data_IF_841232462968
#
_entry.id   IF_841232462968
#
_cell.length_a   1.000
_cell.length_b   1.000
_cell.length_c   1.000
_cell.angle_alpha   90.00
_cell.angle_beta   90.00
_cell.angle_gamma   90.00
#
_symmetry.space_group_name_H-M   'P 1'
#
loop_
_entity.id
_entity.type
_entity.pdbx_description
1 polymer ?
#
# COMPACT_ATOMS: atom_id res chain seq x y z
N UNK A 1 14.54 43.33 -34.19
CA UNK A 1 15.36 42.57 -33.29
C UNK A 1 14.27 42.39 -32.29
N UNK A 2 13.85 43.14 -31.87
CA UNK A 2 13.13 43.04 -30.38
C UNK A 2 11.79 41.88 -30.47
N UNK A 3 11.33 41.68 -31.55
CA UNK A 3 10.10 40.94 -31.94
C UNK A 3 11.04 39.26 -31.60
N UNK A 4 12.45 39.38 -32.47
CA UNK A 4 12.89 37.79 -32.48
C UNK A 4 13.57 36.81 -30.38
N UNK A 5 13.78 38.15 -29.78
CA UNK A 5 13.62 37.94 -28.55
C UNK A 5 12.54 37.52 -27.57
N UNK A 6 11.48 38.28 -28.00
CA UNK A 6 10.06 37.77 -27.32
C UNK A 6 9.91 36.10 -27.74
N UNK A 7 9.75 36.06 -29.22
CA UNK A 7 9.30 34.95 -29.55
C UNK A 7 10.14 33.70 -28.81
N UNK A 8 11.54 33.98 -28.64
CA UNK A 8 12.15 33.06 -27.87
C UNK A 8 11.98 32.86 -26.56
N UNK A 9 11.99 33.81 -25.57
CA UNK A 9 11.59 33.91 -24.47
C UNK A 9 10.33 33.23 -23.85
N UNK A 10 9.43 33.56 -25.08
CA UNK A 10 8.11 32.22 -24.92
C UNK A 10 8.44 30.97 -25.27
N UNK A 11 9.19 30.63 -26.00
CA UNK A 11 9.37 28.84 -26.59
C UNK A 11 10.06 28.50 -25.07
N UNK A 12 11.13 29.42 -24.37
CA UNK A 12 11.87 28.66 -23.54
C UNK A 12 10.48 28.52 -22.30
N UNK A 13 9.89 29.62 -21.85
CA UNK A 13 8.72 29.32 -21.21
C UNK A 13 7.81 27.93 -21.50
N UNK A 14 7.23 28.17 -22.80
CA UNK A 14 6.50 26.97 -22.75
C UNK A 14 7.64 25.29 -22.42
N UNK A 15 8.47 25.60 -22.94
CA UNK A 15 9.88 24.35 -22.76
C UNK A 15 9.72 23.74 -20.97
N UNK A 16 9.89 25.09 -20.54
CA UNK A 16 10.25 24.71 -18.94
C UNK A 16 9.39 24.19 -18.22
N UNK A 17 8.04 25.01 -18.90
CA UNK A 17 6.48 24.84 -17.76
C UNK A 17 6.34 23.07 -18.10
N UNK A 18 6.71 22.92 -19.62
CA UNK A 18 6.68 21.62 -19.94
C UNK A 18 7.33 20.74 -19.36
N UNK A 19 8.63 20.34 -19.53
CA UNK A 19 9.60 19.60 -18.65
C UNK A 19 9.11 19.79 -17.10
N UNK A 20 8.75 20.37 -16.75
CA UNK A 20 7.95 20.72 -15.06
C UNK A 20 7.22 20.20 -15.18
N UNK A 21 6.12 20.06 -15.67
CA UNK A 21 4.78 19.53 -15.81
C UNK A 21 5.19 17.88 -15.76
N UNK A 22 5.97 17.68 -17.03
CA UNK A 22 6.77 15.84 -16.93
C UNK A 22 7.17 15.69 -15.77
N UNK A 23 8.49 16.18 -15.43
CA UNK A 23 9.09 16.06 -14.33
C UNK A 23 7.95 16.17 -13.19
N UNK A 24 7.18 16.82 -12.54
CA UNK A 24 6.47 16.26 -11.56
C UNK A 24 4.91 15.47 -11.71
N UNK A 25 4.60 14.94 -12.81
CA UNK A 25 4.06 14.03 -13.35
C UNK A 25 4.90 12.26 -13.61
N UNK A 26 5.97 12.18 -13.37
CA UNK A 26 6.96 10.98 -13.53
C UNK A 26 7.55 11.31 -11.61
N UNK A 27 7.55 12.42 -11.07
CA UNK A 27 8.20 12.04 -9.74
C UNK A 27 6.94 12.23 -8.52
N UNK A 28 5.81 12.84 -9.23
CA UNK A 28 4.29 12.40 -7.96
C UNK A 28 3.51 11.57 -8.54
N UNK A 29 3.54 10.42 -9.58
CA UNK A 29 3.16 9.12 -9.56
C UNK A 29 3.59 8.54 -8.71
N UNK A 30 2.72 7.88 -7.61
CA UNK A 30 3.47 7.13 -6.38
C UNK A 30 4.31 6.03 -6.95
N UNK A 31 5.21 6.10 -7.62
CA UNK A 31 6.09 5.07 -7.74
C UNK A 31 6.60 4.84 -6.58
N UNK A 32 6.19 3.89 -5.68
CA UNK A 32 6.73 3.51 -4.38
C UNK A 32 7.80 2.75 -4.80
N UNK A 33 9.16 3.25 -4.48
CA UNK A 33 10.46 2.92 -4.88
C UNK A 33 10.65 1.82 -4.35
N UNK A 34 11.45 1.11 -5.30
CA UNK A 34 11.70 -0.47 -5.14
C UNK A 34 11.85 -0.68 -3.84
N UNK A 35 10.83 -1.70 -3.07
CA UNK A 35 11.35 -2.50 -1.85
C UNK A 35 12.27 -3.54 -2.46
N UNK A 36 13.36 -2.72 -1.45
CA UNK A 36 14.59 -3.84 -1.57
C UNK A 36 14.12 -5.43 -1.34
N UNK A 37 12.91 -5.27 -0.53
CA UNK A 37 12.17 -6.32 0.03
C UNK A 37 11.59 -7.62 -0.79
N UNK A 38 12.37 -7.54 -2.23
CA UNK A 38 11.54 -8.46 -3.26
C UNK A 38 12.84 -9.66 -3.41
N UNK A 39 12.32 -10.49 -3.04
CA UNK A 39 13.13 -11.55 -3.07
C UNK A 39 12.98 -12.95 -2.59
N UNK A 40 13.81 -14.19 -2.17
CA UNK A 40 13.79 -15.14 -1.50
C UNK A 40 13.16 -14.78 -0.25
N UNK A 41 14.36 -13.87 0.16
CA UNK A 41 14.17 -13.50 1.78
C UNK A 41 12.88 -13.01 2.14
N UNK A 42 12.19 -12.60 1.19
CA UNK A 42 10.67 -11.58 1.35
C UNK A 42 9.82 -12.11 1.18
N UNK A 43 9.45 -13.96 0.71
CA UNK A 43 8.34 -14.78 -0.38
C UNK A 43 6.92 -13.27 0.31
N UNK A 44 6.50 -12.68 1.23
CA UNK A 44 5.51 -12.08 1.44
C UNK A 44 5.34 -11.09 0.55
N UNK A 45 6.50 -10.05 -0.08
CA UNK A 45 6.05 -9.55 -0.88
C UNK A 45 6.46 -9.94 -2.58
N UNK A 46 5.77 -10.95 -2.74
CA UNK A 46 6.35 -12.54 -3.89
C UNK A 46 4.81 -12.84 -4.09
N UNK A 47 4.81 -13.06 -5.30
CA UNK A 47 3.67 -14.04 -6.13
C UNK A 47 4.53 -14.45 -7.14
N UNK A 48 3.62 -16.24 -7.11
CA UNK A 48 4.06 -16.96 -8.05
C UNK A 48 3.18 -16.86 -9.27
N UNK A 49 4.04 -16.81 -10.42
CA UNK A 49 3.53 -16.77 -11.70
C UNK A 49 2.86 -18.27 -12.30
N UNK A 50 1.97 -18.14 -12.54
CA UNK A 50 1.00 -19.27 -13.83
C UNK A 50 1.32 -19.10 -15.09
N UNK A 51 0.91 -19.53 -15.92
CA UNK A 51 0.69 -19.14 -17.69
C UNK A 51 1.68 -17.91 -17.76
N UNK A 52 3.55 -18.32 -18.51
CA UNK A 52 3.80 -16.85 -18.22
C UNK A 52 4.26 -16.85 -19.60
N UNK A 53 4.23 -15.65 -20.17
CA UNK A 53 5.12 -15.26 -21.57
C UNK A 53 6.01 -14.26 -21.71
N UNK A 54 7.50 -15.30 -21.79
CA UNK A 54 9.29 -14.37 -22.46
C UNK A 54 8.60 -13.70 -23.32
N UNK A 55 9.31 -12.51 -23.50
CA UNK A 55 9.43 -11.42 -24.22
C UNK A 55 11.29 -11.27 -24.65
N UNK A 56 11.23 -11.09 -26.39
CA UNK A 56 12.90 -10.70 -26.20
C UNK A 56 13.41 -10.04 -25.75
N UNK A 57 12.70 -8.71 -25.04
CA UNK A 57 13.32 -8.00 -24.26
C UNK A 57 13.62 -8.20 -22.87
N UNK A 58 13.69 -9.21 -22.43
CA UNK A 58 13.49 -9.87 -20.92
C UNK A 58 12.51 -9.94 -20.34
N UNK A 59 11.17 -9.08 -20.52
CA UNK A 59 10.14 -9.32 -20.25
C UNK A 59 9.09 -10.38 -19.63
N UNK A 60 8.80 -10.45 -19.14
CA UNK A 60 7.22 -11.37 -18.20
C UNK A 60 5.85 -10.86 -18.12
N UNK A 61 5.01 -11.98 -19.24
CA UNK A 61 3.55 -11.24 -19.22
C UNK A 61 2.87 -12.40 -18.60
N UNK A 62 2.06 -11.74 -17.90
CA UNK A 62 0.95 -12.55 -17.09
C UNK A 62 -0.88 -12.42 -17.28
N UNK A 63 -0.66 -11.72 -18.58
CA UNK A 63 -2.04 -11.82 -19.20
C UNK A 63 -2.86 -10.46 -18.66
N UNK A 64 -2.27 -9.96 -17.45
CA UNK A 64 -2.84 -9.02 -17.01
C UNK A 64 -1.96 -7.47 -17.38
N UNK A 65 -0.50 -8.14 -16.57
CA UNK A 65 0.36 -7.45 -15.92
C UNK A 65 1.72 -8.09 -16.98
N UNK A 66 3.08 -6.49 -17.30
CA UNK A 66 3.97 -6.98 -17.97
C UNK A 66 5.05 -6.49 -16.68
N UNK A 67 5.97 -7.56 -16.76
CA UNK A 67 7.21 -7.71 -15.72
C UNK A 67 8.10 -7.03 -16.29
N UNK A 68 9.14 -5.99 -16.23
CA UNK A 68 10.54 -5.74 -16.49
C UNK A 68 11.38 -6.29 -15.67
N UNK A 69 12.16 -6.65 -16.79
CA UNK A 69 14.09 -7.49 -16.22
C UNK A 69 14.11 -6.64 -14.78
N UNK A 70 14.42 -7.25 -13.39
CA UNK A 70 14.58 -6.78 -12.30
C UNK A 70 13.40 -6.93 -11.31
N UNK A 71 11.66 -6.89 -11.92
CA UNK A 71 10.84 -7.04 -11.28
C UNK A 71 10.64 -8.84 -10.78
N UNK A 72 11.23 -9.51 -11.06
CA UNK A 72 11.19 -11.22 -11.04
C UNK A 72 12.25 -11.40 -11.28
N UNK A 73 12.02 -12.72 -10.65
CA UNK A 73 13.24 -14.09 -10.85
C UNK A 73 12.67 -15.06 -10.89
N UNK A 74 13.48 -16.23 -11.33
CA UNK A 74 13.39 -17.53 -11.82
C UNK A 74 13.89 -18.26 -10.79
N UNK A 75 13.51 -19.47 -9.76
CA UNK A 75 14.17 -20.15 -8.46
C UNK A 75 13.26 -21.70 -9.32
N UNK A 76 13.93 -22.56 -9.64
CA UNK A 76 13.56 -23.96 -9.80
C UNK A 76 12.32 -24.38 -10.90
N UNK A 77 12.50 -23.56 -11.89
CA UNK A 77 11.48 -23.63 -13.53
C UNK A 77 10.06 -22.69 -12.46
N UNK A 78 10.21 -21.86 -11.89
CA UNK A 78 9.17 -20.76 -11.28
C UNK A 78 9.76 -19.48 -11.07
N UNK A 79 8.72 -18.98 -11.86
CA UNK A 79 9.16 -16.96 -11.97
C UNK A 79 8.11 -16.48 -11.03
N UNK A 80 8.79 -15.89 -10.01
CA UNK A 80 8.56 -15.19 -8.80
C UNK A 80 8.52 -13.75 -9.39
N UNK A 81 7.48 -12.91 -8.78
CA UNK A 81 7.20 -11.96 -9.30
C UNK A 81 7.18 -10.67 -7.87
N UNK A 82 7.56 -9.36 -8.59
CA UNK A 82 7.24 -8.52 -7.30
C UNK A 82 6.19 -7.66 -7.53
N UNK A 83 4.66 -7.59 -7.55
CA UNK A 83 3.83 -6.92 -8.21
C UNK A 83 3.60 -5.29 -7.57
N UNK A 84 3.81 -5.29 -6.29
CA UNK A 84 4.10 -3.87 -5.80
C UNK A 84 5.17 -2.84 -6.74
N UNK A 85 5.99 -3.84 -7.19
CA UNK A 85 7.11 -3.38 -8.04
C UNK A 85 6.47 -1.91 -9.44
N UNK A 86 5.43 -2.70 -9.98
CA UNK A 86 4.66 -2.21 -11.12
C UNK A 86 3.57 -1.79 -10.84
N UNK A 87 2.68 -2.30 -9.44
CA UNK A 87 1.71 -1.85 -9.27
C UNK A 87 1.12 -1.20 -7.84
N UNK A 88 0.55 -0.14 -7.54
CA UNK A 88 0.47 -0.23 -6.23
C UNK A 88 0.01 -0.84 -5.13
N UNK A 89 0.47 -1.71 -4.38
CA UNK A 89 -0.34 -2.83 -3.58
C UNK A 89 -1.11 -2.66 -2.53
N UNK A 90 -1.80 -2.89 -2.22
CA UNK A 90 -3.18 -2.82 -0.98
C UNK A 90 -3.00 -3.83 -0.29
N UNK A 91 -2.58 -3.84 1.29
CA UNK A 91 -2.75 -5.45 1.75
C UNK A 91 -4.05 -5.00 2.37
N UNK A 92 -4.76 -6.64 2.03
CA UNK A 92 -5.98 -6.86 2.82
C UNK A 92 -6.31 -7.66 3.60
N UNK A 93 -6.86 -7.48 4.57
CA UNK A 93 -6.66 -8.51 5.74
C UNK A 93 -7.50 -9.87 5.63
N UNK A 94 -8.72 -9.97 4.95
CA UNK A 94 -9.01 -10.95 4.15
C UNK A 94 -9.13 -11.08 2.49
N UNK A 95 -9.07 -12.47 2.12
CA UNK A 95 -8.74 -12.76 1.12
C UNK A 95 -9.84 -11.87 0.59
N UNK A 96 -9.25 -11.72 -0.84
CA UNK A 96 -10.01 -10.88 -1.95
C UNK A 96 -11.48 -11.54 -2.02
N UNK A 97 -12.89 -10.63 -2.51
CA UNK A 97 -14.15 -10.86 -2.13
C UNK A 97 -14.63 -11.42 -0.82
N UNK A 98 -14.10 -10.65 0.45
CA UNK A 98 -13.68 -11.47 1.43
C UNK A 98 -14.08 -9.88 2.37
N UNK A 99 -14.78 -9.76 3.34
CA UNK A 99 -14.72 -8.72 4.81
C UNK A 99 -15.24 -9.39 5.71
N UNK A 100 -14.61 -8.26 7.24
CA UNK A 100 -15.24 -8.54 8.04
C UNK A 100 -16.93 -8.06 8.69
N UNK A 101 -17.13 -9.71 9.06
CA UNK A 101 -18.61 -9.56 9.38
C UNK A 101 -19.03 -8.38 9.98
N UNK A 102 -17.86 -8.14 11.47
CA UNK A 102 -18.72 -6.66 11.97
C UNK A 102 -16.94 -6.60 12.29
N UNK A 103 -16.72 -5.85 13.83
CA UNK A 103 -15.66 -4.59 13.78
C UNK A 103 -15.23 -5.84 15.57
N UNK A 104 -16.21 -6.38 15.59
CA UNK A 104 -16.00 -7.47 17.12
C UNK A 104 -15.78 -8.92 16.39
N UNK A 105 -16.51 -9.00 15.58
CA UNK A 105 -16.59 -10.29 15.26
C UNK A 105 -15.05 -9.98 13.67
N UNK A 106 -14.47 -10.45 13.46
CA UNK A 106 -13.24 -10.38 12.52
C UNK A 106 -13.09 -11.63 11.61
N UNK A 107 -14.29 -12.65 11.58
CA UNK A 107 -14.59 -13.53 10.73
C UNK A 107 -14.60 -12.88 9.28
N UNK A 108 -13.71 -13.52 8.60
CA UNK A 108 -13.83 -13.19 6.51
C UNK A 108 -15.58 -13.62 6.34
N UNK A 109 -16.00 -13.30 5.60
CA UNK A 109 -17.13 -13.85 4.91
C UNK A 109 -17.29 -13.10 3.75
N UNK A 110 -18.02 -14.13 2.66
CA UNK A 110 -18.28 -13.41 1.26
C UNK A 110 -19.29 -12.70 1.34
N UNK A 111 -19.99 -12.19 2.19
CA UNK A 111 -21.30 -11.78 1.97
C UNK A 111 -21.03 -10.14 2.12
N UNK A 112 -20.07 -9.74 0.53
CA UNK A 112 -20.57 -8.22 0.74
C UNK A 112 -21.00 -7.38 -0.46
N UNK A 113 -21.72 -6.42 0.05
CA UNK A 113 -22.37 -5.79 -0.90
C UNK A 113 -21.63 -4.88 -2.21
N UNK A 114 -20.57 -4.34 -1.46
CA UNK A 114 -19.46 -3.38 -2.75
C UNK A 114 -18.20 -4.21 -2.50
N UNK A 115 -17.56 -4.17 -3.70
CA UNK A 115 -16.29 -4.57 -4.08
C UNK A 115 -14.82 -3.31 -3.10
N UNK A 116 -13.97 -4.37 -2.07
CA UNK A 116 -13.07 -3.49 -1.36
C UNK A 116 -12.13 -2.39 -2.05
N UNK A 117 -11.65 -3.22 -3.86
CA UNK A 117 -10.90 -2.09 -4.34
C UNK A 117 -12.02 -0.22 -4.91
N UNK A 118 -12.85 -0.33 -4.71
CA UNK A 118 -14.01 0.42 -5.32
C UNK A 118 -14.36 1.24 -4.14
N UNK A 119 -14.81 0.82 -3.11
CA UNK A 119 -14.47 1.82 -1.64
C UNK A 119 -13.11 1.94 -1.38
N UNK A 120 -11.50 1.90 -1.39
CA UNK A 120 -11.00 2.15 -0.82
C UNK A 120 -10.60 3.30 -2.29
N UNK A 121 -10.71 3.68 -3.52
CA UNK A 121 -10.71 4.44 -4.05
C UNK A 121 -11.58 5.45 -3.79
N UNK A 122 -12.77 5.18 -3.83
CA UNK A 122 -13.57 6.37 -2.87
C UNK A 122 -13.45 7.07 -2.13
N UNK A 123 -12.59 6.17 -1.45
CA UNK A 123 -12.32 6.89 0.39
C UNK A 123 -11.39 7.66 -0.11
N UNK A 124 -9.97 7.15 -1.03
CA UNK A 124 -9.24 8.21 -1.34
C UNK A 124 -9.35 9.47 -2.16
N UNK A 125 -10.81 9.22 -3.36
CA UNK A 125 -11.19 10.18 -3.50
C UNK A 125 -11.64 11.23 -3.13
N UNK A 126 -12.33 10.44 -1.76
CA UNK A 126 -12.78 11.78 -0.66
C UNK A 126 -11.76 12.54 0.06
N UNK A 127 -10.74 12.19 -0.28
CA UNK A 127 -10.31 12.71 1.40
C UNK A 127 -9.49 14.00 0.73
N UNK A 128 -9.37 14.70 -0.20
CA UNK A 128 -9.52 15.84 -0.62
C UNK A 128 -8.11 16.29 -1.00
N UNK A 129 -6.89 15.53 -0.32
CA UNK A 129 -5.67 16.12 -0.54
C UNK A 129 -4.64 15.71 -1.86
N UNK A 130 -5.15 14.55 -2.91
CA UNK A 130 -5.10 14.27 -4.33
C UNK A 130 -5.69 15.48 -5.02
N UNK A 131 -5.21 16.85 -4.74
CA UNK A 131 -5.36 17.98 -5.60
C UNK A 131 -5.17 17.55 -7.31
N UNK A 132 -4.52 16.63 -7.74
CA UNK A 132 -4.45 16.58 -8.96
C UNK A 132 -5.11 15.51 -9.18
N UNK A 133 -6.23 15.55 -9.97
CA UNK A 133 -7.24 14.65 -10.72
C UNK A 133 -6.19 13.56 -11.57
N UNK A 134 -5.11 13.04 -11.31
CA UNK A 134 -4.72 12.12 -11.72
C UNK A 134 -5.61 10.99 -11.43
N UNK A 135 -6.31 10.18 -12.96
CA UNK A 135 -7.41 9.49 -12.79
C UNK A 135 -7.10 8.13 -12.02
N UNK A 136 -7.67 7.63 -10.58
CA UNK A 136 -7.37 7.04 -9.88
C UNK A 136 -7.98 5.52 -10.63
N UNK A 137 -7.27 4.84 -11.60
CA UNK A 137 -7.47 3.65 -12.15
C UNK A 137 -7.29 2.41 -11.57
N UNK A 138 -8.41 1.71 -10.95
CA UNK A 138 -8.56 0.43 -10.79
C UNK A 138 -7.39 -0.80 -11.13
N UNK A 139 -6.98 -0.47 -12.13
CA UNK A 139 -5.75 -1.20 -13.27
C UNK A 139 -4.36 -0.81 -12.11
N UNK A 140 -4.67 0.16 -11.53
CA UNK A 140 -2.97 0.94 -10.98
C UNK A 140 -2.86 0.17 -9.78
N UNK A 141 -3.89 -0.34 -9.12
CA UNK A 141 -3.87 -0.86 -7.97
C UNK A 141 -4.09 -2.63 -7.96
N UNK A 142 -3.16 -3.46 -6.53
CA UNK A 142 -3.22 -4.30 -6.42
C UNK A 142 -3.72 -5.00 -5.21
N UNK A 143 -4.88 -5.47 -5.07
CA UNK A 143 -5.30 -6.07 -3.93
C UNK A 143 -4.16 -7.58 -3.25
N UNK A 144 -3.35 -7.54 -2.46
CA UNK A 144 -2.89 -8.49 -1.47
C UNK A 144 -3.34 -8.67 -0.42
N UNK A 145 -4.03 -10.64 -0.80
CA UNK A 145 -4.81 -10.97 0.49
C UNK A 145 -3.53 -11.63 1.04
N UNK A 146 -4.12 -11.78 2.40
CA UNK A 146 -3.82 -12.88 3.35
C UNK A 146 -2.21 -12.79 3.60
N UNK A 147 -1.86 -11.59 4.30
CA UNK A 147 -0.18 -11.38 4.62
C UNK A 147 -0.09 -10.99 5.97
N UNK A 148 -0.87 -10.30 6.61
CA UNK A 148 -0.73 -9.19 7.59
C UNK A 148 -1.46 -9.45 8.84
N UNK A 149 -0.46 -9.47 9.80
CA UNK A 149 -1.34 -10.55 10.91
C UNK A 149 -1.46 -11.59 11.03
N UNK A 150 -0.67 -12.32 11.98
CA UNK A 150 -1.48 -13.46 12.28
C UNK A 150 -2.77 -13.38 13.16
N UNK A 151 -3.95 -13.42 12.20
CA UNK A 151 -5.35 -12.86 12.57
C UNK A 151 -5.97 -13.84 13.68
N UNK A 152 -5.15 -14.63 14.25
CA UNK A 152 -5.51 -15.42 14.83
C UNK A 152 -4.96 -15.50 16.52
N UNK A 153 -4.18 -14.32 16.40
CA UNK A 153 -3.16 -13.73 17.18
C UNK A 153 -3.89 -12.31 17.55
N UNK A 154 -4.49 -12.31 19.36
CA UNK A 154 -5.69 -11.37 19.72
C UNK A 154 -5.75 -10.05 19.21
N UNK A 155 -4.71 -9.29 19.34
CA UNK A 155 -4.46 -8.00 19.12
C UNK A 155 -4.43 -6.66 18.02
N UNK A 156 -5.18 -6.72 17.32
CA UNK A 156 -5.10 -5.30 16.62
C UNK A 156 -5.62 -4.01 17.13
N UNK A 157 -5.42 -2.70 16.77
CA UNK A 157 -5.44 -2.21 17.40
C UNK A 157 -6.16 -1.22 16.00
N UNK A 158 -7.46 -1.35 15.88
CA UNK A 158 -8.17 -0.81 15.05
C UNK A 158 -8.72 0.98 15.06
N UNK A 159 -8.10 1.21 13.90
CA UNK A 159 -7.88 2.80 13.84
C UNK A 159 -8.80 3.33 12.63
N UNK A 160 -10.45 4.09 12.77
CA UNK A 160 -10.85 4.29 11.53
C UNK A 160 -10.03 5.48 10.86
N UNK A 161 -9.49 5.13 9.63
CA UNK A 161 -8.54 5.55 8.48
C UNK A 161 -8.89 6.89 8.19
N UNK A 162 -7.72 7.89 8.95
CA UNK A 162 -7.81 9.03 8.33
C UNK A 162 -7.00 9.15 7.21
N UNK A 163 -7.94 9.61 5.89
CA UNK A 163 -6.94 9.06 4.46
C UNK A 163 -6.51 10.41 4.42
N UNK A 164 -6.13 11.02 4.98
CA UNK A 164 -5.15 12.71 4.97
C UNK A 164 -4.03 12.71 5.39
N UNK A 165 -4.13 11.20 6.77
CA UNK A 165 -2.76 11.40 7.21
C UNK A 165 -1.75 9.96 6.76
N UNK A 166 -2.83 8.99 6.38
CA UNK A 166 -2.18 7.77 5.57
C UNK A 166 -1.21 7.70 4.23
N UNK A 167 -1.53 8.89 3.47
CA UNK A 167 -1.05 9.72 2.19
C UNK A 167 -0.09 10.38 2.91
N UNK A 168 0.43 11.12 3.91
CA UNK A 168 1.20 11.77 4.13
C UNK A 168 2.30 11.04 4.92
N UNK A 169 1.89 9.41 5.94
CA UNK A 169 2.62 9.23 6.88
C UNK A 169 2.61 7.72 5.72
N UNK A 170 2.06 6.69 4.61
CA UNK A 170 2.62 5.79 4.12
C UNK A 170 2.55 5.91 2.66
N UNK A 171 2.20 6.94 2.19
CA UNK A 171 2.96 7.21 0.85
C UNK A 171 3.33 8.12 0.05
N UNK A 172 3.94 9.06 1.57
CA UNK A 172 5.06 10.21 1.08
C UNK A 172 6.34 9.56 0.34
N UNK A 173 7.08 10.77 -0.08
CA UNK A 173 8.10 10.72 -1.68
C UNK A 173 9.13 9.47 -1.37
N UNK A 174 9.60 8.96 -0.04
CA UNK A 174 10.40 8.03 0.39
C UNK A 174 9.41 6.39 1.06
N UNK A 175 8.44 6.86 0.53
CA UNK A 175 7.54 5.12 1.17
C UNK A 175 8.05 4.19 0.33
N UNK A 176 8.83 3.91 0.46
CA UNK A 176 9.52 2.18 -0.61
C UNK A 176 8.99 1.22 0.37
N UNK A 177 8.79 1.26 2.05
CA UNK A 177 8.47 0.35 2.81
C UNK A 177 6.71 0.80 3.23
N UNK A 178 5.98 -0.43 2.23
CA UNK A 178 4.27 -0.24 2.94
C UNK A 178 5.03 -1.30 3.51
N UNK A 179 5.47 -1.13 5.11
CA UNK A 179 5.33 -2.47 5.85
C UNK A 179 3.78 -3.23 6.12
N UNK A 180 4.00 -3.91 5.13
CA UNK A 180 2.97 -5.13 4.58
C UNK A 180 2.55 -6.13 5.68
N UNK A 181 3.40 -6.06 6.35
CA UNK A 181 3.13 -6.75 7.83
C UNK A 181 2.93 -6.65 8.72
N UNK A 182 2.87 -4.78 9.20
CA UNK A 182 2.48 -4.32 10.19
C UNK A 182 0.64 -4.05 10.07
N UNK A 183 0.43 -3.52 8.49
CA UNK A 183 -0.99 -3.65 8.64
C UNK A 183 -1.70 -3.66 7.31
N UNK A 184 -2.87 -4.36 7.41
CA UNK A 184 -3.68 -4.27 6.88
C UNK A 184 -5.13 -2.71 6.41
N UNK A 185 -6.29 -3.16 5.23
CA UNK A 185 -6.93 -2.44 5.49
C UNK A 185 -8.02 -3.53 4.94
N UNK A 186 -9.33 -3.47 5.93
CA UNK A 186 -10.51 -4.13 5.54
C UNK A 186 -11.78 -3.05 5.79
N UNK A 187 -12.68 -4.37 4.75
CA UNK A 187 -14.16 -3.59 4.56
C UNK A 187 -15.10 -4.08 5.80
N UNK A 188 -16.09 -3.72 6.44
CA UNK A 188 -16.79 -4.45 7.02
C UNK A 188 -18.64 -4.53 6.49
N UNK A 189 -19.07 -5.55 6.76
CA UNK A 189 -20.02 -5.78 5.96
C UNK A 189 -21.10 -5.07 6.05
N UNK A 190 -22.11 -4.37 5.36
CA UNK A 190 -23.27 -3.19 5.84
C UNK A 190 -22.03 -2.12 6.51
N UNK A 191 -21.04 -1.76 5.80
CA UNK A 191 -20.67 -0.77 5.85
C UNK A 191 -19.92 -0.02 4.67
N UNK A 192 -19.79 1.44 4.51
CA UNK A 192 -19.24 1.76 3.39
C UNK A 192 -17.75 2.56 3.87
N UNK A 193 -17.32 2.04 4.76
CA UNK A 193 -16.13 2.22 5.35
C UNK A 193 -14.56 1.27 4.84
N UNK A 194 -13.81 2.21 4.92
CA UNK A 194 -12.35 1.37 5.18
C UNK A 194 -11.75 1.12 6.50
N UNK A 195 -11.22 0.58 6.62
CA UNK A 195 -10.67 0.52 8.24
C UNK A 195 -9.22 0.42 8.35
N UNK A 196 -8.33 0.96 8.71
CA UNK A 196 -6.57 0.47 8.97
C UNK A 196 -6.48 0.25 10.37
N UNK A 197 -6.31 -1.66 10.02
CA UNK A 197 -5.95 -2.11 10.89
C UNK A 197 -4.48 -2.37 11.12
N UNK A 198 -4.06 -2.12 12.54
CA UNK A 198 -2.03 -2.31 12.96
C UNK A 198 -2.20 -3.37 13.81
N UNK A 199 -1.21 -3.99 13.25
CA UNK A 199 -0.62 -5.69 13.70
C UNK A 199 -0.16 -5.09 15.15
N UNK A 200 -0.31 -5.63 16.44
CA UNK A 200 0.58 -5.30 17.53
C UNK A 200 1.58 -6.89 17.39
N UNK A 201 2.82 -6.53 17.03
CA UNK A 201 3.73 -7.41 17.42
C UNK A 201 4.08 -7.89 18.89
N UNK A 202 4.47 -9.19 18.83
CA UNK A 202 4.75 -9.65 20.48
C UNK A 202 5.48 -8.83 21.41
N UNK A 203 6.43 -8.22 20.23
CA UNK A 203 7.34 -7.36 21.20
C UNK A 203 7.04 -5.84 21.81
N UNK A 204 6.14 -5.80 21.15
CA UNK A 204 5.45 -4.28 22.22
C UNK A 204 4.34 -4.86 23.61
N UNK A 205 4.37 -6.38 23.29
CA UNK A 205 3.38 -6.37 24.64
C UNK A 205 4.03 -6.90 25.66
N UNK A 206 5.82 -7.31 25.71
CA UNK A 206 5.86 -7.20 26.40
C UNK A 206 6.88 -6.01 27.35
N UNK A 207 6.86 -5.05 26.53
CA UNK A 207 7.30 -3.49 27.25
C UNK A 207 5.81 -3.28 27.90
N UNK A 208 4.87 -3.09 27.43
CA UNK A 208 3.67 -2.97 28.19
C UNK A 208 3.61 -3.42 29.60
N UNK A 209 3.57 -5.30 29.93
CA UNK A 209 3.88 -5.84 30.88
C UNK A 209 4.85 -4.89 31.75
N UNK A 210 6.09 -4.93 31.39
CA UNK A 210 7.07 -4.51 32.10
C UNK A 210 6.87 -3.03 32.61
N UNK A 211 6.29 -1.75 31.82
CA UNK A 211 5.35 -1.05 32.35
C UNK A 211 4.39 -0.46 33.51
N UNK A 212 3.49 -1.79 32.95
CA UNK A 212 2.40 -1.67 34.31
C UNK A 212 3.03 -2.51 35.35
N UNK A 213 3.93 -3.10 35.78
CA UNK A 213 4.57 -3.38 37.03
C UNK A 213 5.39 -2.31 37.67
N UNK A 214 6.77 -1.77 37.04
CA UNK A 214 7.07 -0.40 37.44
C UNK A 214 5.86 0.44 37.82
N UNK A 215 4.70 1.09 37.42
CA UNK A 215 3.65 2.03 37.99
C UNK A 215 3.16 1.51 39.36
N UNK A 216 2.67 0.16 39.11
CA UNK A 216 2.70 -0.48 40.41
C UNK A 216 3.07 -0.60 41.63
N UNK A 217 4.66 -0.57 41.81
CA UNK A 217 5.49 -0.99 42.92
C UNK A 217 5.80 0.67 43.60
N UNK A 218 5.90 1.60 42.30
CA UNK A 218 5.90 3.23 42.70
C UNK A 218 4.61 3.72 43.57
N UNK A 219 3.26 2.93 43.56
CA UNK A 219 2.44 3.46 43.86
C UNK A 219 2.32 3.02 45.33
N UNK A 220 2.64 1.69 46.07
CA UNK A 220 2.85 1.72 47.73
C UNK A 220 3.58 2.33 48.12
N UNK A 221 4.67 2.98 47.66
CA UNK A 221 6.15 3.60 48.32
C UNK A 221 5.67 5.15 49.33
N UNK A 222 4.74 5.23 48.59
CA UNK A 222 3.46 6.69 48.58
C UNK A 222 2.67 6.91 49.69
N UNK A 223 2.59 5.29 50.65
CA UNK A 223 1.67 5.49 51.50
C UNK A 223 2.16 4.86 53.34
N UNK A 224 3.55 4.90 53.18
CA UNK A 224 3.74 4.57 54.19
C UNK A 224 4.06 6.03 55.29
#
# INVERSE_FOLDING_TARGET
NKCRWVQRFLYLCVFTHNAYNLYTVIWRSPHISNSEDCGPTHAEFTMRLKNTTKFQNGSVYTGSDMYPPGSYWVENDTIWVCPCRIRTCIPKCCPNGYSFVSINNRTCTDECDESFLDLYISALASSSQIHTQETLHTENYLVVDNKTCNVFVEDFELEVTDWSQLHDDVFNKDSTLIKINEYCFESIVNKSEIFHMKCVLDEDIGIKEEKEDEEEEEGEERQG
#
